data_IF_992274628271
#
_entry.id   IF_992274628271
#
_cell.length_a   1.000
_cell.length_b   1.000
_cell.length_c   1.000
_cell.angle_alpha   90.00
_cell.angle_beta   90.00
_cell.angle_gamma   90.00
#
_symmetry.space_group_name_H-M   'P 1'
#
loop_
_entity.id
_entity.type
_entity.pdbx_description
1 polymer ?
#
# COMPACT_ATOMS: atom_id res chain seq x y z
N UNK A 1 62.23 -18.90 -6.61
CA UNK A 1 61.36 -18.99 -5.38
C UNK A 1 60.22 -17.95 -5.46
N UNK A 2 59.12 -18.10 -5.81
CA UNK A 2 58.33 -16.85 -5.20
C UNK A 2 57.49 -17.07 -4.59
N UNK A 3 57.30 -16.57 -3.35
CA UNK A 3 56.66 -16.69 -2.23
C UNK A 3 54.91 -16.31 -2.70
N UNK A 4 54.17 -17.11 -2.50
CA UNK A 4 52.90 -17.53 -3.05
C UNK A 4 52.11 -16.91 -1.30
N UNK A 5 52.25 -15.44 -1.41
CA UNK A 5 51.64 -15.25 0.43
C UNK A 5 49.92 -15.45 -0.39
N UNK A 6 49.57 -16.52 0.48
CA UNK A 6 47.97 -16.61 0.76
C UNK A 6 47.71 -15.57 1.84
N UNK A 7 47.10 -14.73 1.89
CA UNK A 7 45.86 -13.87 2.74
C UNK A 7 44.97 -14.63 2.64
N UNK A 8 44.84 -15.27 4.06
CA UNK A 8 43.65 -15.81 4.81
C UNK A 8 43.04 -14.70 5.25
N UNK A 9 41.84 -14.05 4.15
CA UNK A 9 41.08 -13.13 4.88
C UNK A 9 40.33 -13.97 6.13
N UNK A 10 40.05 -14.36 7.11
CA UNK A 10 39.55 -14.60 8.28
C UNK A 10 38.61 -13.52 8.29
N UNK A 11 37.37 -13.97 7.69
CA UNK A 11 35.92 -13.46 8.07
C UNK A 11 35.62 -13.92 9.44
N UNK A 12 36.02 -12.85 10.45
CA UNK A 12 35.58 -12.61 11.50
C UNK A 12 34.23 -12.08 11.65
N UNK A 13 33.41 -13.23 11.57
CA UNK A 13 31.83 -13.14 11.73
C UNK A 13 31.83 -12.29 12.97
N UNK A 14 31.56 -10.77 12.97
CA UNK A 14 31.04 -9.97 14.57
C UNK A 14 30.16 -10.60 14.11
N UNK A 15 29.04 -11.40 14.93
CA UNK A 15 27.44 -11.56 14.87
C UNK A 15 27.31 -9.95 15.73
N UNK A 16 26.95 -8.39 15.04
CA UNK A 16 26.59 -7.71 14.99
C UNK A 16 25.18 -8.04 16.23
N UNK A 17 25.40 -7.18 17.97
CA UNK A 17 24.10 -7.80 18.35
C UNK A 17 23.12 -5.97 17.98
N UNK A 18 21.45 -6.14 17.40
CA UNK A 18 21.17 -5.06 17.39
C UNK A 18 20.03 -4.81 18.33
N UNK A 19 20.17 -3.86 18.57
CA UNK A 19 19.01 -2.89 19.57
C UNK A 19 17.23 -3.16 18.71
N UNK A 20 16.70 -2.97 19.41
CA UNK A 20 14.84 -2.37 18.70
C UNK A 20 15.37 -1.02 18.30
N UNK A 21 15.94 -0.40 18.34
CA UNK A 21 16.08 1.24 17.56
C UNK A 21 16.60 0.95 16.41
N UNK A 22 18.01 0.59 16.18
CA UNK A 22 18.50 -0.16 15.06
C UNK A 22 17.39 -0.57 14.42
N UNK A 23 16.74 -2.07 14.42
CA UNK A 23 15.97 -2.82 14.00
C UNK A 23 14.70 -1.91 13.67
N UNK A 24 14.16 -0.62 13.91
CA UNK A 24 13.67 0.02 13.65
C UNK A 24 13.60 0.73 12.18
N UNK A 25 14.90 1.46 12.56
CA UNK A 25 15.84 2.30 11.44
C UNK A 25 15.88 1.05 10.13
N UNK A 26 16.74 -0.21 10.06
CA UNK A 26 16.67 -1.19 9.30
C UNK A 26 15.43 -1.71 8.75
N UNK A 27 14.21 -1.49 9.42
CA UNK A 27 12.63 -1.59 8.90
C UNK A 27 12.18 -0.92 7.84
N UNK A 28 12.71 0.52 8.01
CA UNK A 28 11.97 1.85 7.83
C UNK A 28 12.84 2.08 6.25
N UNK A 29 13.92 1.54 6.19
CA UNK A 29 14.85 1.52 5.05
C UNK A 29 14.91 0.38 3.96
N UNK A 30 14.28 -0.97 4.74
CA UNK A 30 14.62 -2.28 4.31
C UNK A 30 13.59 -2.67 4.30
N UNK A 31 12.67 -2.63 4.82
CA UNK A 31 11.27 -3.69 4.64
C UNK A 31 10.24 -3.80 3.35
N UNK A 32 10.04 -4.91 2.91
CA UNK A 32 9.21 -4.27 1.43
C UNK A 32 8.07 -3.69 1.40
N UNK A 33 7.26 -3.57 2.71
CA UNK A 33 6.27 -2.55 2.50
C UNK A 33 6.77 -1.10 2.75
N UNK A 34 7.67 -0.64 3.31
CA UNK A 34 7.97 1.14 3.17
C UNK A 34 8.88 1.07 1.21
N UNK A 35 9.34 -0.03 0.42
CA UNK A 35 9.40 0.25 -0.48
C UNK A 35 8.47 0.66 -1.28
N UNK A 36 7.66 -0.40 -1.16
CA UNK A 36 5.67 0.03 -1.88
C UNK A 36 5.42 1.30 -1.38
N UNK A 37 5.51 1.56 -0.12
CA UNK A 37 4.90 3.03 -0.19
C UNK A 37 5.49 4.43 -0.86
N UNK A 38 6.60 3.79 -1.05
CA UNK A 38 7.39 5.09 -1.38
C UNK A 38 7.33 4.88 -3.10
N UNK A 39 7.24 3.88 -3.57
CA UNK A 39 6.69 2.79 -5.01
C UNK A 39 5.28 4.26 -5.30
N UNK A 40 4.57 3.98 -4.03
CA UNK A 40 3.17 5.08 -4.13
C UNK A 40 3.07 6.65 -4.51
N UNK A 41 4.20 6.81 -3.34
CA UNK A 41 4.62 8.38 -3.69
C UNK A 41 5.14 8.54 -5.06
N UNK A 42 6.11 7.90 -5.71
CA UNK A 42 6.28 8.23 -7.02
C UNK A 42 5.21 7.98 -8.16
N UNK A 43 3.84 7.17 -7.84
CA UNK A 43 3.18 7.15 -8.65
C UNK A 43 2.47 8.34 -8.59
N UNK A 44 2.02 9.13 -7.44
CA UNK A 44 1.05 10.15 -7.02
C UNK A 44 1.97 11.47 -8.01
N UNK A 45 3.41 11.31 -7.29
CA UNK A 45 3.53 12.41 -8.46
C UNK A 45 3.51 12.29 -10.00
N UNK A 46 3.38 11.05 -10.84
CA UNK A 46 2.98 10.93 -12.07
C UNK A 46 2.21 11.63 -12.08
N UNK A 47 0.72 11.50 -11.70
CA UNK A 47 -0.17 11.18 -11.29
C UNK A 47 -0.64 13.02 -10.92
N UNK A 48 0.16 13.48 -10.43
CA UNK A 48 0.34 15.17 -10.39
C UNK A 48 0.96 15.96 -11.76
N UNK A 49 2.05 15.18 -12.39
CA UNK A 49 2.04 15.32 -14.03
C UNK A 49 1.54 15.53 -14.99
N UNK A 50 0.39 14.48 -15.29
CA UNK A 50 -0.06 13.75 -15.36
C UNK A 50 -1.42 14.73 -15.56
N UNK A 51 -2.05 14.62 -14.92
CA UNK A 51 -2.77 16.38 -14.24
C UNK A 51 -2.98 17.21 -14.99
N UNK A 52 -1.55 18.07 -15.04
CA UNK A 52 -0.85 19.02 -15.55
C UNK A 52 -0.82 19.36 -16.93
N UNK A 53 -0.21 18.10 -17.40
CA UNK A 53 0.06 17.67 -18.97
C UNK A 53 -1.44 18.28 -19.77
N UNK A 54 -2.87 17.96 -19.10
CA UNK A 54 -4.17 18.43 -19.85
C UNK A 54 -4.23 19.62 -20.03
N UNK A 55 -3.92 20.58 -19.13
CA UNK A 55 -3.32 22.08 -19.66
C UNK A 55 -2.12 22.96 -20.63
N UNK A 56 -1.28 21.44 -20.70
CA UNK A 56 -0.01 22.26 -22.04
C UNK A 56 -0.75 21.54 -22.96
N UNK A 57 -0.26 22.02 -24.18
CA UNK A 57 -0.47 22.06 -25.45
C UNK A 57 -0.20 20.51 -26.15
N UNK A 58 -1.16 19.91 -26.65
CA UNK A 58 -0.31 18.71 -26.97
C UNK A 58 -0.47 18.72 -28.69
N UNK A 59 1.25 18.59 -29.07
CA UNK A 59 1.59 18.10 -30.32
C UNK A 59 1.59 17.20 -30.94
N UNK A 60 0.78 16.90 -32.04
CA UNK A 60 1.23 15.26 -32.59
C UNK A 60 1.46 15.28 -34.07
N UNK A 61 2.47 14.43 -34.76
CA UNK A 61 2.60 14.41 -35.98
C UNK A 61 1.41 13.33 -36.92
N UNK A 62 0.79 13.61 -37.69
CA UNK A 62 -0.33 12.61 -38.59
C UNK A 62 0.01 12.71 -39.59
N UNK A 63 -0.26 11.40 -40.18
CA UNK A 63 -0.44 10.96 -41.42
C UNK A 63 -0.66 10.25 -42.02
N UNK A 64 -1.68 10.20 -43.49
CA UNK A 64 -2.44 9.34 -43.47
C UNK A 64 -2.31 9.34 -45.36
N UNK A 65 -2.55 8.06 -45.83
CA UNK A 65 -2.84 7.73 -46.65
C UNK A 65 -4.32 7.04 -47.53
N UNK A 66 -5.31 7.34 -48.57
CA UNK A 66 -6.54 6.70 -48.11
C UNK A 66 -6.62 6.39 -50.19
N UNK A 67 -6.73 5.06 -50.04
CA UNK A 67 -7.65 4.92 -51.44
C UNK A 67 -8.82 4.83 -51.21
N UNK A 68 -9.95 5.32 -52.34
CA UNK A 68 -11.58 5.87 -52.07
C UNK A 68 -11.43 4.71 -53.05
N UNK A 69 -12.20 3.66 -53.11
CA UNK A 69 -12.77 2.68 -54.11
C UNK A 69 -14.20 2.89 -54.90
N UNK A 70 -15.01 3.83 -53.93
CA UNK A 70 -15.68 4.05 -54.47
C UNK A 70 -16.25 6.10 -54.52
N UNK A 71 -16.33 6.91 -54.95
CA UNK A 71 -16.06 7.73 -55.14
C UNK A 71 -17.60 8.37 -55.14
N UNK A 72 -18.29 8.89 -54.03
CA UNK A 72 -19.62 9.29 -54.17
C UNK A 72 -20.09 10.55 -54.94
N UNK A 73 -20.48 10.82 -56.22
CA UNK A 73 -20.84 11.74 -56.92
C UNK A 73 -22.15 12.42 -56.85
N UNK A 74 -22.33 13.92 -56.94
CA UNK A 74 -23.62 13.92 -56.43
C UNK A 74 -23.85 14.74 -58.39
N UNK A 75 -25.42 14.24 -58.25
CA UNK A 75 -26.01 15.04 -59.21
C UNK A 75 -25.94 16.59 -59.56
N UNK A 76 -25.66 17.45 -59.99
CA UNK A 76 -25.68 18.85 -60.30
C UNK A 76 -26.25 19.25 -61.71
N UNK A 77 -27.15 20.21 -61.45
CA UNK A 77 -28.36 20.69 -62.69
C UNK A 77 -27.65 21.66 -63.20
N UNK A 78 -26.44 21.84 -64.34
CA UNK A 78 -26.24 23.13 -64.74
C UNK A 78 -27.45 23.88 -65.56
N UNK A 79 -27.50 24.75 -65.93
CA UNK A 79 -28.38 25.33 -66.76
C UNK A 79 -26.96 25.97 -67.93
N UNK A 80 -27.66 24.80 -69.00
CA UNK A 80 -26.70 25.40 -70.08
C UNK A 80 -27.44 26.43 -71.17
N UNK A 81 -26.35 27.68 -70.92
CA UNK A 81 -26.95 27.94 -72.78
C UNK A 81 -26.89 28.15 -73.75
N UNK A 82 -27.84 28.05 -75.08
CA UNK A 82 -28.16 27.80 -76.22
C UNK A 82 -26.65 27.87 -76.60
N UNK A 83 -26.30 26.58 -77.48
CA UNK A 83 -24.86 27.10 -78.25
C UNK A 83 -23.66 25.95 -77.89
N UNK A 84 -23.92 25.36 -77.06
CA UNK A 84 -22.46 25.10 -76.05
C UNK A 84 -22.46 23.04 -75.93
N UNK A 85 -20.74 23.18 -76.17
CA UNK A 85 -20.45 21.57 -76.37
C UNK A 85 -20.86 20.89 -75.37
N UNK A 86 -21.32 19.71 -75.12
CA UNK A 86 -21.54 18.92 -73.57
C UNK A 86 -19.74 18.94 -73.34
N UNK A 87 -19.68 19.56 -71.94
CA UNK A 87 -18.43 19.19 -71.37
C UNK A 87 -17.44 17.83 -71.30
N UNK A 88 -18.49 16.94 -70.85
CA UNK A 88 -18.12 15.42 -70.99
C UNK A 88 -17.62 14.51 -72.08
N UNK A 89 -18.73 14.57 -73.32
CA UNK A 89 -18.59 14.16 -74.48
C UNK A 89 -17.65 14.74 -75.87
N UNK A 90 -18.07 15.81 -75.45
CA UNK A 90 -17.42 16.84 -76.35
C UNK A 90 -18.44 17.34 -77.59
N UNK A 91 -19.61 16.52 -77.71
CA UNK A 91 -20.32 16.64 -78.62
C UNK A 91 -21.49 17.94 -78.16
N UNK A 92 -22.32 18.62 -79.84
CA UNK A 92 -23.26 19.44 -79.15
C UNK A 92 -24.13 19.24 -78.82
N UNK A 93 -24.36 20.05 -78.00
CA UNK A 93 -26.04 19.76 -77.08
C UNK A 93 -27.02 19.78 -78.00
N UNK A 94 -27.63 19.08 -78.43
CA UNK A 94 -28.95 18.99 -79.72
C UNK A 94 -30.17 20.35 -78.71
N UNK A 95 -29.78 21.21 -79.42
CA UNK A 95 -30.36 22.51 -79.03
C UNK A 95 -31.74 22.72 -80.36
N UNK A 96 -33.00 21.98 -79.55
CA UNK A 96 -34.03 22.37 -80.49
C UNK A 96 -34.21 23.99 -80.46
N UNK A 97 -33.81 24.65 -81.78
CA UNK A 97 -34.13 26.16 -81.63
C UNK A 97 -35.97 26.26 -82.31
N UNK A 98 -36.56 27.04 -81.43
CA UNK A 98 -37.63 27.25 -81.66
C UNK A 98 -37.87 28.62 -81.63
N UNK A 99 -38.21 29.32 -82.95
CA UNK A 99 -38.08 30.53 -83.47
C UNK A 99 -39.52 31.53 -82.65
N UNK A 100 -40.23 30.77 -82.39
CA UNK A 100 -41.33 31.37 -81.30
C UNK A 100 -40.96 31.79 -80.26
N UNK A 101 -39.60 30.98 -79.41
CA UNK A 101 -39.70 31.74 -77.90
C UNK A 101 -39.10 32.78 -77.26
N UNK A 102 -39.48 34.13 -77.23
CA UNK A 102 -38.74 35.23 -76.77
C UNK A 102 -37.55 34.87 -75.54
N UNK A 103 -37.85 33.95 -74.94
CA UNK A 103 -37.37 33.27 -73.94
C UNK A 103 -35.96 32.34 -73.94
N UNK A 104 -34.89 32.87 -73.72
CA UNK A 104 -33.69 31.26 -73.51
C UNK A 104 -34.43 30.38 -72.41
N UNK A 105 -35.05 28.99 -73.06
CA UNK A 105 -35.19 28.05 -72.57
C UNK A 105 -33.74 27.06 -71.64
N UNK A 106 -33.48 26.98 -70.32
CA UNK A 106 -32.59 26.49 -69.51
C UNK A 106 -32.84 25.27 -69.60
N UNK A 107 -32.04 24.13 -70.32
CA UNK A 107 -32.49 22.64 -70.34
C UNK A 107 -31.84 22.69 -69.15
N UNK A 108 -31.92 22.16 -68.15
CA UNK A 108 -30.85 21.19 -67.20
C UNK A 108 -30.07 20.32 -67.53
N UNK A 109 -29.11 20.45 -67.75
CA UNK A 109 -28.12 18.97 -67.76
C UNK A 109 -27.42 18.73 -66.53
N UNK A 110 -27.91 17.47 -66.12
CA UNK A 110 -27.73 16.33 -64.99
C UNK A 110 -26.20 15.70 -65.32
N UNK A 111 -25.74 16.60 -64.46
CA UNK A 111 -24.07 15.31 -64.58
C UNK A 111 -23.56 15.05 -63.26
N UNK A 112 -23.41 14.17 -63.11
CA UNK A 112 -22.74 13.35 -61.54
C UNK A 112 -21.03 13.85 -61.50
N UNK A 113 -21.14 15.07 -60.16
CA UNK A 113 -19.69 15.33 -60.28
C UNK A 113 -19.57 14.74 -59.22
N UNK A 114 -18.22 14.10 -59.26
CA UNK A 114 -17.53 13.47 -58.03
C UNK A 114 -16.75 14.29 -57.75
N UNK A 115 -17.43 15.03 -56.22
CA UNK A 115 -16.61 15.74 -54.85
C UNK A 115 -15.71 14.74 -54.51
N UNK A 116 -15.13 13.77 -54.79
CA UNK A 116 -13.84 13.29 -54.18
C UNK A 116 -12.97 12.48 -55.23
N UNK A 117 -11.70 11.98 -54.63
CA UNK A 117 -10.66 11.53 -55.72
C UNK A 117 -10.44 10.32 -55.71
N UNK A 118 -9.73 9.26 -55.51
CA UNK A 118 -9.67 8.12 -55.75
C UNK A 118 -8.05 7.98 -54.67
N UNK A 119 -7.10 8.76 -54.65
CA UNK A 119 -6.43 8.65 -54.04
C UNK A 119 -5.73 10.00 -53.18
N UNK A 120 -5.76 9.61 -51.90
CA UNK A 120 -5.45 11.40 -50.76
C UNK A 120 -4.58 11.33 -49.85
N UNK A 121 -3.78 11.97 -49.41
CA UNK A 121 -2.47 11.92 -48.55
C UNK A 121 -2.30 13.19 -48.46
N UNK A 122 -2.26 13.05 -46.82
CA UNK A 122 -1.92 13.97 -45.64
C UNK A 122 -0.95 13.70 -44.26
N UNK A 123 0.46 15.08 -44.58
CA UNK A 123 0.86 15.04 -43.53
C UNK A 123 1.10 16.22 -42.70
N UNK A 124 1.43 16.42 -41.38
CA UNK A 124 1.44 17.29 -40.68
C UNK A 124 1.32 17.49 -39.28
N UNK A 125 1.40 18.52 -38.68
CA UNK A 125 1.53 18.80 -37.24
C UNK A 125 -0.09 19.34 -37.03
N UNK A 126 -0.78 18.77 -35.83
CA UNK A 126 -1.94 19.34 -34.68
C UNK A 126 -1.37 19.62 -33.48
N UNK A 127 -1.36 20.87 -33.05
CA UNK A 127 -1.49 21.68 -31.84
C UNK A 127 -2.98 21.76 -31.24
N UNK A 128 -3.12 20.68 -30.15
CA UNK A 128 -4.13 21.44 -29.45
C UNK A 128 -3.59 21.82 -27.92
N UNK A 129 -4.81 23.29 -27.57
CA UNK A 129 -4.05 23.78 -25.96
C UNK A 129 -5.25 23.86 -25.38
N UNK A 130 -5.73 23.27 -24.54
CA UNK A 130 -7.16 23.49 -23.82
C UNK A 130 -6.53 24.82 -22.95
N UNK A 131 -7.35 25.90 -23.26
CA UNK A 131 -7.23 27.33 -22.88
C UNK A 131 -7.87 27.59 -21.66
N UNK A 132 -9.20 26.90 -21.55
CA UNK A 132 -10.44 27.05 -20.33
C UNK A 132 -11.32 25.79 -20.24
N UNK A 133 -10.81 24.28 -19.35
CA UNK A 133 -12.06 23.84 -19.12
C UNK A 133 -11.74 23.21 -17.26
N UNK A 134 -13.24 23.47 -16.84
CA UNK A 134 -13.33 24.11 -15.37
C UNK A 134 -12.81 22.46 -14.88
N UNK A 135 -12.96 21.09 -15.50
CA UNK A 135 -12.61 19.75 -15.32
C UNK A 135 -10.84 19.73 -15.18
N UNK A 136 -9.90 20.47 -16.09
CA UNK A 136 -8.57 20.16 -15.50
C UNK A 136 -8.29 20.95 -14.31
N UNK A 137 -8.64 21.59 -14.50
CA UNK A 137 -8.62 22.80 -12.85
C UNK A 137 -9.11 21.95 -11.72
N UNK A 138 -10.23 21.20 -12.31
CA UNK A 138 -10.42 20.22 -10.88
C UNK A 138 -9.67 19.36 -10.71
N UNK A 139 -9.34 18.95 -11.62
CA UNK A 139 -8.07 17.55 -12.04
C UNK A 139 -6.60 18.21 -11.65
N UNK A 140 -6.25 18.76 -11.21
CA UNK A 140 -4.81 20.12 -10.96
C UNK A 140 -5.16 19.45 -9.54
N UNK A 141 -6.54 20.47 -9.04
CA UNK A 141 -6.65 20.51 -7.61
C UNK A 141 -6.44 18.84 -6.63
N UNK A 142 -7.28 18.07 -7.60
CA UNK A 142 -7.52 17.07 -7.34
C UNK A 142 -6.18 16.09 -7.12
N UNK A 143 -5.66 15.93 -8.04
CA UNK A 143 -3.87 15.98 -8.25
C UNK A 143 -3.02 15.94 -6.37
N UNK A 144 -3.31 17.25 -6.21
CA UNK A 144 -3.18 17.71 -4.96
C UNK A 144 -3.52 16.88 -3.81
N UNK A 145 -4.84 16.92 -3.97
CA UNK A 145 -5.24 16.48 -2.70
C UNK A 145 -4.71 15.04 -2.81
N UNK A 146 -4.88 14.07 -4.46
CA UNK A 146 -4.24 13.04 -3.98
C UNK A 146 -3.19 12.44 -2.88
N UNK A 147 -1.51 13.86 -3.36
CA UNK A 147 -0.79 13.50 -3.28
C UNK A 147 -0.49 13.66 -1.51
N UNK A 148 -1.44 14.42 -1.00
CA UNK A 148 -1.78 14.74 0.20
C UNK A 148 -2.51 13.31 1.11
N UNK A 149 -3.83 12.53 0.61
CA UNK A 149 -3.36 10.94 0.73
C UNK A 149 -2.75 10.45 0.86
N UNK A 150 -1.85 10.00 -0.29
CA UNK A 150 -0.55 9.06 -0.32
C UNK A 150 0.63 9.55 1.05
N UNK A 151 0.34 10.85 1.09
CA UNK A 151 1.53 11.03 2.33
C UNK A 151 1.01 10.42 3.20
N UNK A 152 -0.48 11.08 3.79
CA UNK A 152 -0.82 10.51 4.89
C UNK A 152 -1.07 9.03 4.88
N UNK A 153 -0.68 7.82 3.51
CA UNK A 153 -0.90 6.71 3.66
C UNK A 153 0.54 6.32 3.85
N UNK A 154 1.23 7.17 3.65
CA UNK A 154 2.76 6.62 4.06
C UNK A 154 3.04 6.61 5.42
N UNK A 155 2.62 7.87 6.13
CA UNK A 155 2.89 7.85 8.00
C UNK A 155 2.23 7.05 8.26
N UNK A 156 1.05 6.72 7.80
CA UNK A 156 -0.15 5.46 8.96
C UNK A 156 1.08 4.07 8.39
N UNK A 157 1.27 4.11 7.38
CA UNK A 157 2.45 2.55 6.72
C UNK A 157 3.66 2.41 8.08
N UNK A 158 3.82 3.70 7.42
CA UNK A 158 5.66 3.70 8.35
C UNK A 158 5.18 3.43 9.98
N UNK A 159 3.87 4.17 10.38
CA UNK A 159 3.75 3.71 11.68
C UNK A 159 3.56 2.45 12.21
N UNK A 160 2.89 1.64 11.10
CA UNK A 160 2.90 -0.05 10.60
C UNK A 160 4.32 -0.69 10.90
N UNK A 161 4.89 -0.24 10.22
CA UNK A 161 6.02 -1.12 10.19
C UNK A 161 6.76 -0.84 11.66
N UNK A 162 6.75 0.10 12.02
CA UNK A 162 7.27 0.39 13.68
C UNK A 162 6.43 -0.18 14.43
N UNK A 163 5.41 -0.38 14.35
CA UNK A 163 4.55 -1.15 15.82
C UNK A 163 5.36 -3.02 15.29
N UNK A 164 5.04 -3.29 13.98
CA UNK A 164 5.12 -4.45 13.67
C UNK A 164 6.41 -5.18 14.28
N UNK A 165 7.43 -4.24 13.80
CA UNK A 165 9.05 -4.41 13.84
C UNK A 165 8.94 -4.08 15.99
N UNK A 166 8.36 -3.92 16.63
CA UNK A 166 8.79 -3.44 18.38
C UNK A 166 7.55 -4.92 18.10
N UNK A 167 6.51 -5.61 17.62
CA UNK A 167 6.02 -6.76 18.43
C UNK A 167 6.69 -7.71 17.88
N UNK A 168 7.20 -7.75 16.71
CA UNK A 168 8.20 -8.82 16.34
C UNK A 168 9.39 -8.89 17.23
N UNK A 169 10.02 -8.14 17.68
CA UNK A 169 11.48 -7.89 18.24
C UNK A 169 10.81 -8.66 19.86
N UNK A 170 9.83 -7.85 20.79
CA UNK A 170 9.29 -8.06 22.02
C UNK A 170 9.14 -9.72 22.07
N UNK A 171 8.31 -10.34 20.75
CA UNK A 171 8.05 -11.74 20.56
C UNK A 171 9.53 -12.61 20.68
N UNK A 172 10.53 -12.33 20.05
CA UNK A 172 11.63 -13.04 19.91
C UNK A 172 12.19 -13.59 20.99
N UNK A 173 12.14 -11.45 22.31
CA UNK A 173 12.23 -11.64 23.60
C UNK A 173 12.08 -13.11 24.99
N UNK A 174 10.26 -12.52 24.49
CA UNK A 174 9.48 -14.03 24.59
C UNK A 174 10.24 -15.22 24.61
N UNK A 175 9.81 -15.42 23.21
CA UNK A 175 10.41 -17.08 23.04
C UNK A 175 11.64 -17.32 23.36
N UNK A 176 12.70 -16.78 23.35
CA UNK A 176 14.17 -17.16 24.00
C UNK A 176 13.86 -17.05 25.62
N UNK A 177 13.10 -15.96 25.96
CA UNK A 177 13.10 -16.33 27.79
C UNK A 177 12.40 -17.46 27.77
N UNK A 178 11.33 -17.99 27.10
CA UNK A 178 10.63 -18.96 27.25
C UNK A 178 11.61 -20.56 27.40
N UNK A 179 12.43 -20.92 25.95
CA UNK A 179 13.33 -21.54 25.75
C UNK A 179 14.54 -21.73 27.07
N UNK A 180 14.65 -20.13 27.65
CA UNK A 180 15.81 -20.09 29.30
C UNK A 180 14.78 -21.02 29.77
N UNK A 181 13.82 -20.67 30.22
CA UNK A 181 12.84 -21.12 31.34
C UNK A 181 12.81 -22.74 31.09
N UNK A 182 12.42 -23.24 29.64
CA UNK A 182 12.27 -24.88 29.88
C UNK A 182 13.60 -25.50 29.86
N UNK A 183 14.81 -24.84 29.57
CA UNK A 183 16.58 -25.47 29.60
C UNK A 183 16.52 -25.82 30.91
N UNK A 184 16.49 -24.73 31.80
CA UNK A 184 16.20 -24.70 33.13
C UNK A 184 15.57 -26.16 34.06
N UNK A 185 14.29 -25.58 33.53
CA UNK A 185 13.48 -26.83 33.92
C UNK A 185 14.14 -28.22 33.78
N UNK A 186 14.62 -28.62 32.26
CA UNK A 186 15.45 -29.70 31.79
C UNK A 186 16.18 -30.28 32.43
N UNK A 187 17.36 -29.14 32.72
CA UNK A 187 18.17 -29.11 33.76
C UNK A 187 17.79 -29.92 35.56
N UNK A 188 16.76 -29.22 35.83
CA UNK A 188 16.22 -29.53 37.28
C UNK A 188 15.72 -30.90 37.02
N UNK A 189 15.13 -31.68 36.37
CA UNK A 189 14.33 -32.58 36.04
C UNK A 189 15.68 -33.64 35.41
N UNK A 190 16.86 -33.76 34.78
CA UNK A 190 18.15 -33.94 35.11
C UNK A 190 18.82 -34.70 35.99
N UNK A 191 18.88 -33.48 37.19
CA UNK A 191 19.55 -33.24 38.03
C UNK A 191 18.65 -33.87 39.14
N UNK A 192 17.55 -34.13 39.60
CA UNK A 192 16.25 -35.28 39.90
C UNK A 192 16.57 -36.63 39.52
N UNK A 193 16.37 -37.19 38.24
CA UNK A 193 16.30 -38.15 37.79
C UNK A 193 17.82 -38.78 38.51
N UNK A 194 18.89 -38.40 38.33
CA UNK A 194 20.29 -38.51 38.59
C UNK A 194 20.58 -38.70 40.60
N UNK A 195 19.76 -37.93 41.04
CA UNK A 195 19.08 -38.08 42.86
C UNK A 195 18.33 -39.71 42.97
N UNK A 196 17.00 -39.73 42.06
CA UNK A 196 16.40 -40.51 42.84
C UNK A 196 17.11 -41.74 41.88
N UNK A 197 17.31 -41.77 41.17
CA UNK A 197 18.59 -43.30 40.77
C UNK A 197 19.02 -43.79 42.11
N UNK A 198 19.88 -42.56 42.42
CA UNK A 198 21.08 -42.82 44.11
C UNK A 198 19.82 -43.27 44.77
N UNK A 199 19.18 -42.85 44.97
CA UNK A 199 18.03 -43.02 45.99
C UNK A 199 17.40 -44.67 45.71
N UNK A 200 17.19 -45.27 44.93
CA UNK A 200 16.65 -46.43 43.84
C UNK A 200 17.71 -47.30 44.53
N UNK A 201 19.31 -47.28 44.07
CA UNK A 201 20.47 -48.18 43.96
C UNK A 201 20.78 -48.33 45.69
N UNK A 202 20.23 -47.29 46.17
CA UNK A 202 20.35 -47.24 47.85
C UNK A 202 19.01 -48.03 48.65
N UNK A 203 18.09 -48.48 47.27
CA UNK A 203 17.19 -49.10 48.54
C UNK A 203 15.36 -48.03 48.86
N UNK A 204 16.35 -47.16 48.88
CA UNK A 204 15.52 -46.21 49.52
C UNK A 204 14.18 -45.30 48.96
N UNK A 205 14.23 -45.56 47.73
CA UNK A 205 12.91 -45.61 46.86
C UNK A 205 12.70 -46.65 45.77
N UNK A 206 11.29 -46.60 45.49
CA UNK A 206 10.64 -47.70 44.57
C UNK A 206 11.20 -47.65 43.17
N UNK A 207 10.88 -48.58 42.43
CA UNK A 207 10.86 -48.54 40.56
C UNK A 207 10.27 -47.53 40.41
N UNK A 208 8.60 -47.30 40.62
CA UNK A 208 7.74 -46.56 40.02
C UNK A 208 8.59 -44.62 39.86
N UNK A 209 9.15 -44.76 41.11
CA UNK A 209 9.64 -43.23 41.07
C UNK A 209 10.82 -43.27 40.13
N UNK A 210 11.34 -44.25 40.14
CA UNK A 210 12.60 -44.14 38.56
C UNK A 210 11.80 -44.05 37.69
N UNK A 211 11.27 -44.81 37.39
CA UNK A 211 9.86 -44.54 35.82
C UNK A 211 9.55 -42.86 35.98
N UNK A 212 9.24 -42.86 36.74
CA UNK A 212 8.48 -41.43 36.72
C UNK A 212 9.45 -40.41 36.37
N UNK A 213 10.85 -40.28 36.97
CA UNK A 213 11.61 -39.03 36.90
C UNK A 213 12.19 -39.71 35.30
N UNK A 214 12.55 -40.55 34.82
CA UNK A 214 12.63 -41.01 33.28
C UNK A 214 12.09 -40.17 32.92
N UNK A 215 10.48 -40.28 32.63
CA UNK A 215 9.45 -40.31 32.18
C UNK A 215 9.61 -38.49 31.99
N UNK A 216 9.62 -38.05 33.31
CA UNK A 216 9.61 -36.63 33.14
C UNK A 216 10.71 -35.69 32.51
N UNK A 217 12.10 -36.29 32.25
CA UNK A 217 13.22 -35.71 31.55
C UNK A 217 12.45 -35.83 30.13
N UNK A 218 12.06 -36.96 29.59
CA UNK A 218 11.62 -37.32 28.16
C UNK A 218 10.25 -35.98 27.92
N UNK A 219 9.85 -35.68 28.50
CA UNK A 219 8.61 -35.00 28.34
C UNK A 219 9.17 -33.62 28.31
N UNK A 220 10.59 -33.21 28.92
CA UNK A 220 11.05 -31.96 29.34
C UNK A 220 12.13 -31.68 28.23
N UNK A 221 12.72 -32.75 27.55
CA UNK A 221 13.46 -32.92 26.43
C UNK A 221 12.78 -31.85 25.28
N UNK A 222 10.93 -32.93 24.88
CA UNK A 222 10.62 -32.51 24.01
C UNK A 222 10.20 -30.98 23.83
N UNK A 223 9.48 -30.47 25.45
CA UNK A 223 8.96 -29.54 26.06
C UNK A 223 10.19 -28.31 25.51
N UNK A 224 11.21 -28.49 25.58
CA UNK A 224 12.22 -27.34 25.22
C UNK A 224 12.84 -27.71 23.47
N UNK A 225 12.70 -28.82 23.36
CA UNK A 225 12.83 -28.75 21.75
C UNK A 225 12.18 -28.02 21.10
N UNK A 226 10.72 -28.16 21.64
CA UNK A 226 9.50 -27.19 20.60
C UNK A 226 9.49 -25.47 21.22
N UNK A 227 10.03 -25.68 22.26
CA UNK A 227 10.12 -23.86 22.56
C UNK A 227 11.12 -23.73 21.71
N UNK A 228 12.85 -24.30 21.36
CA UNK A 228 13.84 -23.80 20.50
C UNK A 228 13.28 -23.69 19.03
N UNK A 229 12.95 -24.16 18.79
CA UNK A 229 11.86 -24.29 17.16
C UNK A 229 11.26 -23.12 17.21
N UNK A 230 10.36 -22.81 18.72
CA UNK A 230 9.35 -21.50 18.87
C UNK A 230 10.33 -19.99 18.47
N UNK A 231 10.99 -20.26 18.81
CA UNK A 231 12.38 -19.12 18.94
C UNK A 231 13.00 -18.65 17.75
N UNK A 232 13.10 -20.06 16.85
CA UNK A 232 13.98 -19.47 15.81
C UNK A 232 12.86 -19.34 14.75
N UNK A 233 11.78 -19.76 14.55
CA UNK A 233 10.57 -19.28 14.07
C UNK A 233 10.17 -17.91 14.17
N UNK A 234 10.42 -17.34 15.53
CA UNK A 234 10.29 -16.06 15.99
C UNK A 234 11.26 -15.02 15.63
N UNK A 235 12.21 -15.19 15.43
CA UNK A 235 13.48 -14.66 15.03
C UNK A 235 13.49 -14.61 13.51
N UNK A 236 13.23 -15.82 12.31
CA UNK A 236 13.06 -15.68 11.18
C UNK A 236 11.29 -14.37 10.85
N UNK A 237 10.94 -14.66 11.60
CA UNK A 237 9.53 -13.53 11.32
C UNK A 237 9.83 -12.65 11.33
N UNK A 238 10.63 -11.77 12.30
CA UNK A 238 11.17 -10.97 12.68
C UNK A 238 12.18 -10.16 11.28
N UNK A 239 13.08 -11.61 11.16
CA UNK A 239 14.16 -10.84 10.01
C UNK A 239 13.21 -10.69 8.81
N UNK A 240 12.15 -11.27 8.55
CA UNK A 240 11.17 -10.79 7.41
C UNK A 240 10.44 -9.50 7.65
N UNK A 241 10.00 -9.17 8.69
CA UNK A 241 9.15 -7.94 8.94
C UNK A 241 10.69 -6.90 8.80
N UNK A 242 11.36 -6.45 9.08
CA UNK A 242 12.51 -6.00 9.06
C UNK A 242 13.29 -5.71 7.52
N UNK A 243 13.06 -6.38 6.34
CA UNK A 243 14.01 -7.06 5.25
C UNK A 243 14.55 -7.82 5.27
N UNK A 244 15.30 -8.19 5.87
CA UNK A 244 16.10 -9.31 6.27
C UNK A 244 16.16 -10.48 5.77
N UNK A 245 17.24 -10.98 4.92
CA UNK A 245 17.54 -12.36 3.95
C UNK A 245 17.55 -13.00 5.47
N UNK A 246 16.48 -14.58 5.22
CA UNK A 246 16.57 -15.49 6.07
C UNK A 246 17.95 -15.88 6.64
N UNK A 247 18.76 -16.29 5.37
CA UNK A 247 20.13 -16.70 5.45
C UNK A 247 21.55 -15.80 6.33
N UNK A 248 20.79 -14.54 7.03
CA UNK A 248 21.47 -13.72 7.06
C UNK A 248 21.28 -14.13 9.02
N UNK A 249 22.81 -13.61 9.52
CA UNK A 249 22.80 -14.26 11.28
C UNK A 249 22.36 -13.02 12.31
N UNK A 250 20.97 -12.87 13.04
CA UNK A 250 20.56 -12.23 13.21
C UNK A 250 20.97 -11.87 14.79
N UNK A 251 21.03 -11.17 15.99
CA UNK A 251 21.28 -11.54 16.92
C UNK A 251 21.07 -10.43 17.71
N UNK A 252 19.93 -10.51 18.53
CA UNK A 252 19.36 -9.81 19.37
C UNK A 252 19.52 -9.17 20.52
N UNK A 253 19.68 -7.56 21.55
CA UNK A 253 20.10 -7.71 22.42
C UNK A 253 18.90 -6.92 23.23
N UNK A 254 17.95 -7.12 24.40
CA UNK A 254 17.21 -6.19 24.46
C UNK A 254 16.23 -6.91 26.14
N UNK A 255 15.90 -6.50 26.87
CA UNK A 255 15.23 -6.74 28.12
C UNK A 255 14.16 -5.95 27.93
N UNK A 256 12.74 -6.64 29.17
CA UNK A 256 11.27 -6.27 28.89
C UNK A 256 11.36 -5.28 30.69
N UNK A 257 10.96 -4.10 29.98
CA UNK A 257 10.92 -3.14 30.92
C UNK A 257 10.30 -4.07 31.87
N UNK A 258 10.94 -3.60 33.49
CA UNK A 258 10.23 -3.80 34.90
C UNK A 258 9.49 -2.85 35.36
N UNK A 259 9.86 -1.59 35.15
CA UNK A 259 9.46 -0.40 35.82
C UNK A 259 7.53 -0.32 35.81
N UNK A 260 7.30 0.10 36.74
CA UNK A 260 5.70 0.46 36.52
C UNK A 260 5.33 1.84 35.80
N UNK A 261 5.50 2.14 34.81
CA UNK A 261 5.24 3.18 34.16
C UNK A 261 4.24 3.61 34.63
N UNK A 262 3.30 5.59 35.01
CA UNK A 262 2.04 6.09 35.10
C UNK A 262 1.45 5.80 34.11
N UNK A 263 0.68 5.53 34.08
CA UNK A 263 -0.40 4.74 33.20
C UNK A 263 -1.45 6.56 32.96
N UNK A 264 -1.13 6.85 31.70
CA UNK A 264 -1.63 8.36 31.47
C UNK A 264 -3.05 8.20 31.61
N UNK A 265 -4.22 9.25 32.01
CA UNK A 265 -5.01 9.18 32.12
C UNK A 265 -6.02 9.18 30.52
N UNK A 266 -7.26 8.29 30.49
CA UNK A 266 -7.94 8.06 29.06
C UNK A 266 -8.20 9.09 28.60
N UNK A 267 -8.69 10.63 29.07
CA UNK A 267 -8.85 11.47 28.55
C UNK A 267 -7.90 12.05 28.04
N UNK A 268 -6.74 11.91 28.33
CA UNK A 268 -5.49 12.82 27.62
C UNK A 268 -5.01 11.59 26.55
N UNK A 269 -5.00 11.10 26.59
CA UNK A 269 -4.29 10.12 25.67
C UNK A 269 -5.62 10.06 24.18
N UNK A 270 -7.10 10.21 24.45
CA UNK A 270 -8.15 10.03 23.74
C UNK A 270 -7.94 11.42 22.92
N UNK A 271 -7.53 12.49 23.07
CA UNK A 271 -7.62 13.78 22.83
C UNK A 271 -6.13 13.95 21.72
N UNK A 272 -4.73 13.10 22.00
CA UNK A 272 -4.21 12.98 21.40
C UNK A 272 -4.28 12.06 20.65
N UNK A 273 -4.78 11.15 20.21
CA UNK A 273 -5.01 9.88 19.43
C UNK A 273 -6.34 11.01 18.09
N UNK A 274 -7.41 11.61 18.52
CA UNK A 274 -7.97 11.94 17.67
C UNK A 274 -7.15 13.18 17.01
N UNK A 275 -6.23 14.26 17.35
CA UNK A 275 -5.04 14.77 17.16
C UNK A 275 -4.38 14.74 16.19
N UNK A 276 -3.52 13.06 16.07
CA UNK A 276 -2.49 12.83 15.61
C UNK A 276 -2.19 11.93 15.05
N UNK A 277 -3.37 11.03 15.07
CA UNK A 277 -3.36 9.13 14.33
C UNK A 277 -3.60 9.67 13.31
N UNK A 278 -2.38 9.25 11.99
CA UNK A 278 -2.20 9.53 10.73
C UNK A 278 -3.88 8.97 9.74
N UNK A 279 -3.78 7.52 10.60
CA UNK A 279 -5.14 6.95 9.82
C UNK A 279 -6.79 8.08 9.50
N UNK A 280 -6.85 9.10 10.78
CA UNK A 280 -7.72 9.75 10.69
C UNK A 280 -7.18 10.55 9.15
N UNK A 281 -6.31 11.16 9.49
CA UNK A 281 -5.78 12.15 8.44
C UNK A 281 -5.81 11.46 7.06
N UNK A 282 -5.40 10.53 7.04
CA UNK A 282 -5.71 9.45 5.75
C UNK A 282 -7.11 9.98 5.26
N UNK A 283 -8.78 9.31 6.40
CA UNK A 283 -9.68 9.72 5.41
C UNK A 283 -10.12 10.90 5.31
N UNK A 284 -9.67 11.97 6.25
CA UNK A 284 -9.80 13.23 6.02
C UNK A 284 -9.49 13.81 4.49
N UNK A 285 -8.14 13.21 4.43
CA UNK A 285 -7.51 13.91 2.60
C UNK A 285 -8.32 12.60 1.99
N UNK A 286 -8.77 11.34 2.28
CA UNK A 286 -9.83 10.81 1.38
C UNK A 286 -11.05 11.49 1.15
N UNK A 287 -11.35 12.15 1.96
CA UNK A 287 -12.41 12.69 1.98
C UNK A 287 -12.50 13.90 1.01
N UNK A 288 -11.34 14.76 1.46
CA UNK A 288 -10.91 16.21 0.41
C UNK A 288 -10.93 15.92 -1.15
N UNK A 289 -10.34 14.74 -1.17
CA UNK A 289 -10.02 14.45 -2.89
C UNK A 289 -11.28 13.84 -2.98
N UNK A 290 -12.44 12.96 -2.84
CA UNK A 290 -13.76 12.72 -3.55
C UNK A 290 -14.74 14.55 -3.31
N UNK A 291 -14.30 15.26 -2.33
CA UNK A 291 -15.11 16.47 -3.05
C UNK A 291 -14.67 17.02 -3.87
N UNK A 292 -13.29 16.97 -4.73
CA UNK A 292 -12.53 17.41 -5.88
C UNK A 292 -13.67 16.86 -7.10
N UNK A 293 -14.25 15.32 -6.84
CA UNK A 293 -14.64 14.85 -7.67
C UNK A 293 -15.94 15.66 -8.29
N UNK A 294 -16.11 15.94 -6.81
CA UNK A 294 -18.05 17.07 -7.34
C UNK A 294 -18.02 18.27 -7.51
N UNK A 295 -16.63 18.94 -7.44
CA UNK A 295 -15.83 20.05 -7.78
C UNK A 295 -15.89 19.98 -9.79
N UNK A 296 -15.18 18.94 -9.69
CA UNK A 296 -15.07 18.30 -11.13
C UNK A 296 -16.24 18.08 -12.04
N UNK A 297 -17.05 17.14 -11.68
CA UNK A 297 -18.45 17.23 -11.92
C UNK A 297 -19.23 18.29 -11.97
N UNK A 298 -19.14 19.37 -10.82
CA UNK A 298 -20.09 20.88 -11.20
C UNK A 298 -19.50 21.42 -12.13
N UNK A 299 -18.09 21.48 -12.48
CA UNK A 299 -17.28 22.11 -13.92
C UNK A 299 -18.45 21.59 -15.29
N UNK A 300 -18.86 20.49 -15.44
CA UNK A 300 -19.34 20.14 -16.43
C UNK A 300 -20.26 21.30 -17.03
N UNK A 301 -21.09 22.12 -16.06
CA UNK A 301 -21.83 23.41 -16.86
C UNK A 301 -21.05 24.95 -16.79
N UNK A 302 -19.49 24.37 -16.78
CA UNK A 302 -19.05 25.87 -17.37
C UNK A 302 -18.61 25.36 -18.58
N UNK A 303 -18.22 26.52 -19.68
CA UNK A 303 -17.83 26.44 -21.10
C UNK A 303 -16.26 26.02 -20.98
N UNK A 304 -16.17 25.18 -21.99
CA UNK A 304 -15.17 24.64 -22.47
C UNK A 304 -14.15 25.68 -23.59
N UNK A 305 -12.82 26.27 -23.88
CA UNK A 305 -12.28 27.17 -24.51
C UNK A 305 -10.30 25.97 -24.60
N UNK A 306 -10.63 25.64 -26.50
CA UNK A 306 -10.16 24.87 -26.87
C UNK A 306 -9.53 26.06 -27.92
N UNK A 307 -8.20 25.79 -28.27
CA UNK A 307 -7.16 26.51 -29.36
C UNK A 307 -6.83 25.18 -29.99
N UNK A 308 -7.31 25.25 -31.17
CA UNK A 308 -6.53 23.90 -32.07
C UNK A 308 -5.79 24.32 -33.45
N UNK A 309 -4.46 24.41 -33.34
CA UNK A 309 -3.70 24.89 -34.84
C UNK A 309 -3.44 23.43 -35.42
N UNK A 310 -3.65 23.28 -36.82
CA UNK A 310 -2.83 22.36 -37.55
C UNK A 310 -2.37 22.95 -38.78
N UNK A 311 -0.89 22.49 -39.07
CA UNK A 311 -0.43 23.13 -40.41
C UNK A 311 -0.34 21.69 -41.31
N UNK A 312 -0.75 21.58 -42.20
CA UNK A 312 -0.56 20.18 -43.24
C UNK A 312 -0.48 20.71 -44.45
N UNK A 313 0.71 19.54 -45.16
CA UNK A 313 0.09 19.23 -46.35
C UNK A 313 -0.47 18.23 -46.92
N UNK A 314 -1.04 18.56 -48.11
CA UNK A 314 -2.19 17.54 -48.50
C UNK A 314 -2.63 17.48 -49.79
N UNK A 315 -2.50 16.12 -50.64
CA UNK A 315 -2.76 15.92 -51.97
C UNK A 315 -3.97 14.77 -51.91
N UNK A 316 -4.37 15.59 -53.31
CA UNK A 316 -5.31 14.36 -53.91
C UNK A 316 -5.41 14.34 -55.31
N UNK A 317 -5.78 12.95 -55.52
CA UNK A 317 -5.83 12.93 -57.20
C UNK A 317 -6.33 11.73 -57.35
N UNK A 318 -6.51 10.96 -58.75
CA UNK A 318 -7.28 10.29 -59.12
C UNK A 318 -5.96 9.48 -59.97
N UNK A 319 -4.78 9.59 -59.70
CA UNK A 319 -3.41 8.48 -59.86
C UNK A 319 -3.00 8.17 -58.95
N UNK A 320 -2.34 7.01 -58.64
CA UNK A 320 -1.50 6.52 -57.34
C UNK A 320 -0.17 6.65 -57.25
N UNK A 321 0.34 7.89 -58.51
CA UNK A 321 1.53 8.24 -58.50
C UNK A 321 1.60 9.31 -57.38
N UNK A 322 1.59 9.06 -55.82
CA UNK A 322 2.02 10.29 -55.18
C UNK A 322 3.71 10.71 -55.43
N UNK A 323 3.92 12.09 -55.61
CA UNK A 323 4.55 12.77 -55.59
C UNK A 323 4.94 14.03 -54.56
N UNK A 324 5.98 14.10 -54.11
CA UNK A 324 6.18 14.90 -52.75
C UNK A 324 5.97 16.21 -53.33
N UNK A 325 6.12 16.90 -54.97
CA UNK A 325 5.86 17.97 -54.96
C UNK A 325 4.42 18.50 -55.46
N UNK A 326 3.24 17.77 -55.24
CA UNK A 326 2.15 18.19 -55.55
C UNK A 326 1.43 18.37 -54.52
N UNK A 327 1.81 18.09 -53.32
CA UNK A 327 1.75 18.20 -51.92
C UNK A 327 0.91 20.13 -51.42
N UNK A 328 -0.29 20.28 -51.36
CA UNK A 328 -0.21 21.87 -51.03
C UNK A 328 -0.37 22.19 -49.68
N UNK A 329 -0.10 23.35 -48.84
CA UNK A 329 -0.13 23.38 -47.68
C UNK A 329 -1.88 23.97 -47.41
N UNK A 330 -1.90 23.28 -45.91
CA UNK A 330 -3.64 23.88 -45.82
C UNK A 330 -3.38 23.86 -44.34
N UNK A 331 -3.19 25.57 -43.68
CA UNK A 331 -3.13 25.21 -42.19
C UNK A 331 -4.14 26.33 -41.24
N UNK A 332 -4.47 25.67 -40.66
CA UNK A 332 -5.71 26.67 -39.91
C UNK A 332 -5.27 26.89 -38.61
N UNK A 333 -6.29 27.70 -37.83
CA UNK A 333 -6.15 28.17 -36.44
C UNK A 333 -7.40 28.20 -35.83
N UNK A 334 -8.10 27.91 -34.92
CA UNK A 334 -9.22 28.07 -34.45
C UNK A 334 -9.56 27.89 -32.75
N UNK A 335 -10.41 28.45 -32.53
CA UNK A 335 -10.90 28.40 -31.04
C UNK A 335 -11.97 28.30 -31.34
N UNK A 336 -12.29 27.05 -30.38
CA UNK A 336 -13.34 26.38 -30.29
C UNK A 336 -14.08 26.36 -28.56
N UNK A 337 -15.28 26.90 -29.08
CA UNK A 337 -16.00 27.14 -27.36
C UNK A 337 -17.09 26.66 -27.19
N UNK A 338 -17.41 25.58 -26.48
CA UNK A 338 -18.27 24.50 -26.05
C UNK A 338 -18.95 25.20 -24.62
N UNK A 339 -20.23 25.36 -24.51
CA UNK A 339 -21.35 24.80 -23.39
C UNK A 339 -22.13 24.03 -23.48
N UNK A 340 -22.39 22.97 -22.28
CA UNK A 340 -23.13 22.05 -22.59
C UNK A 340 -24.57 22.66 -22.45
N UNK A 341 -25.50 22.82 -22.84
CA UNK A 341 -26.90 23.59 -22.25
C UNK A 341 -27.92 22.66 -22.00
N UNK A 342 -27.93 21.70 -21.97
CA UNK A 342 -29.04 19.86 -22.00
C UNK A 342 -28.15 18.63 -21.98
N UNK A 343 -28.19 17.61 -21.33
CA UNK A 343 -27.55 16.28 -21.62
C UNK A 343 -28.41 15.29 -20.86
N UNK A 344 -29.64 15.56 -20.90
CA UNK A 344 -30.77 14.50 -20.42
C UNK A 344 -30.10 14.04 -19.36
N UNK A 345 -30.04 14.98 -18.07
CA UNK A 345 -29.73 15.02 -16.68
C UNK A 345 -28.49 14.23 -16.19
N UNK A 346 -27.93 13.79 -17.23
CA UNK A 346 -26.59 13.03 -16.74
C UNK A 346 -25.56 13.79 -15.41
N UNK A 347 -25.16 14.96 -16.14
CA UNK A 347 -24.45 15.61 -15.11
C UNK A 347 -24.81 15.94 -14.05
N UNK A 348 -25.97 16.13 -13.99
CA UNK A 348 -26.83 15.79 -12.50
C UNK A 348 -26.42 15.01 -12.12
N UNK A 349 -26.50 13.70 -12.37
CA UNK A 349 -26.48 12.79 -11.88
C UNK A 349 -25.29 11.83 -11.15
N UNK A 350 -24.52 12.39 -11.96
CA UNK A 350 -22.87 12.71 -11.88
C UNK A 350 -22.69 13.24 -10.46
N UNK A 351 -23.32 14.36 -10.10
CA UNK A 351 -23.21 14.69 -9.28
C UNK A 351 -23.58 14.46 -8.10
N UNK A 352 -24.67 14.02 -8.06
CA UNK A 352 -25.58 13.60 -6.71
C UNK A 352 -24.77 11.94 -6.34
N UNK A 353 -24.27 10.96 -7.48
CA UNK A 353 -23.54 10.33 -7.26
C UNK A 353 -22.26 10.65 -6.52
N UNK A 354 -21.72 11.87 -7.14
CA UNK A 354 -20.31 11.88 -6.21
C UNK A 354 -20.72 12.66 -4.90
N UNK A 355 -21.51 13.67 -4.35
CA UNK A 355 -21.67 14.01 -3.31
C UNK A 355 -22.27 12.78 -2.74
N UNK A 356 -22.87 11.64 -2.64
CA UNK A 356 -23.03 10.45 -1.81
C UNK A 356 -22.00 10.24 -1.59
N UNK A 357 -21.25 9.78 -2.27
CA UNK A 357 -19.60 9.16 -2.47
C UNK A 357 -18.71 9.85 -1.57
N UNK A 358 -18.70 11.62 -1.67
CA UNK A 358 -18.55 12.44 -0.12
C UNK A 358 -18.85 12.43 1.17
N UNK A 359 -20.00 11.80 0.70
CA UNK A 359 -20.83 11.92 2.17
C UNK A 359 -20.16 10.86 2.83
N UNK A 360 -20.43 9.72 1.91
CA UNK A 360 -20.32 8.07 2.31
C UNK A 360 -18.62 8.26 3.20
N UNK A 361 -17.44 8.75 2.36
CA UNK A 361 -16.24 9.03 3.13
C UNK A 361 -16.33 10.17 4.44
N UNK A 362 -16.95 10.77 4.70
CA UNK A 362 -17.10 11.50 5.66
C UNK A 362 -17.55 10.60 6.73
N UNK A 363 -19.11 9.60 6.78
CA UNK A 363 -19.29 9.03 8.01
C UNK A 363 -18.52 7.93 8.00
N UNK A 364 -17.60 7.40 7.10
CA UNK A 364 -16.60 6.33 7.02
C UNK A 364 -15.69 7.18 8.39
N UNK A 365 -15.21 8.37 8.37
CA UNK A 365 -13.98 8.99 9.25
C UNK A 365 -14.88 8.85 10.47
N UNK A 366 -16.53 9.32 10.76
CA UNK A 366 -16.64 9.11 11.75
C UNK A 366 -16.68 7.79 12.40
N UNK A 367 -17.34 6.75 11.72
CA UNK A 367 -16.86 5.28 12.32
C UNK A 367 -15.37 5.17 12.44
N UNK A 368 -14.69 5.26 11.95
CA UNK A 368 -13.44 4.92 12.76
C UNK A 368 -12.74 5.44 13.61
N UNK A 369 -13.20 7.01 13.58
CA UNK A 369 -12.79 7.86 15.00
C UNK A 369 -13.54 7.05 16.32
N UNK A 370 -14.78 6.12 16.03
CA UNK A 370 -15.55 5.85 16.85
C UNK A 370 -14.92 4.77 17.39
N UNK A 371 -14.63 3.55 16.33
CA UNK A 371 -13.44 2.33 16.77
C UNK A 371 -12.07 2.22 16.87
N UNK A 372 -11.29 3.78 17.01
CA UNK A 372 -10.26 4.00 17.27
C UNK A 372 -10.22 4.10 18.69
N UNK A 373 -11.43 5.08 19.07
CA UNK A 373 -11.49 5.41 20.81
C UNK A 373 -11.75 4.40 21.28
N UNK A 374 -12.65 2.82 20.75
CA UNK A 374 -13.33 1.82 21.05
C UNK A 374 -11.66 0.98 21.44
N UNK A 375 -10.58 0.70 20.44
CA UNK A 375 -9.26 -0.12 20.53
C UNK A 375 -8.57 0.78 21.78
N UNK A 376 -8.45 2.11 21.55
CA UNK A 376 -7.79 2.98 22.46
C UNK A 376 -8.06 2.30 23.89
N UNK A 377 -9.50 2.41 23.84
CA UNK A 377 -9.77 2.00 25.20
C UNK A 377 -9.61 1.01 26.04
N UNK A 378 -9.31 -0.09 25.20
CA UNK A 378 -9.68 -1.50 25.22
C UNK A 378 -8.02 -1.50 25.66
N UNK A 379 -7.23 -0.89 24.74
CA UNK A 379 -5.55 -0.94 24.94
C UNK A 379 -5.41 -0.19 26.71
N UNK A 380 -6.15 0.88 27.02
CA UNK A 380 -5.67 1.02 28.41
C UNK A 380 -6.17 -0.03 29.16
N UNK A 381 -7.29 -0.42 28.98
CA UNK A 381 -7.26 -1.30 29.92
C UNK A 381 -6.85 -2.64 29.99
N UNK A 382 -6.40 -3.19 28.90
CA UNK A 382 -5.20 -3.92 28.93
C UNK A 382 -4.12 -3.77 29.31
N UNK A 383 -3.68 -2.39 29.27
CA UNK A 383 -2.10 -1.85 30.07
C UNK A 383 -2.39 -2.08 31.97
N UNK A 384 -3.89 -1.57 32.25
CA UNK A 384 -4.00 -1.50 33.91
C UNK A 384 -3.70 -2.99 33.88
N UNK A 385 -4.66 -3.87 33.47
CA UNK A 385 -4.67 -5.59 33.72
C UNK A 385 -3.28 -5.73 33.52
N UNK A 386 -2.65 -5.99 32.11
CA UNK A 386 -0.90 -6.29 32.34
C UNK A 386 -0.25 -5.71 33.91
N UNK A 387 -0.45 -4.45 33.82
CA UNK A 387 0.38 -4.26 35.34
C UNK A 387 0.26 -4.53 36.40
N UNK A 388 -0.75 -4.95 36.94
CA UNK A 388 -1.79 -5.80 37.85
C UNK A 388 -1.29 -7.18 37.97
N UNK A 389 -1.13 -7.96 36.85
CA UNK A 389 -0.64 -9.33 36.60
C UNK A 389 1.20 -9.41 36.83
N UNK A 390 1.34 -8.10 36.43
CA UNK A 390 3.06 -8.42 36.82
C UNK A 390 3.06 -8.23 38.02
N UNK A 391 2.58 -7.15 38.81
CA UNK A 391 3.03 -7.32 40.21
C UNK A 391 2.28 -7.96 41.16
N UNK A 392 1.32 -9.32 41.08
CA UNK A 392 0.58 -10.47 41.59
C UNK A 392 1.64 -11.18 40.71
N UNK A 393 2.15 -11.13 39.60
CA UNK A 393 2.77 -12.47 39.08
C UNK A 393 4.69 -12.31 39.57
N UNK A 394 5.19 -11.21 40.08
CA UNK A 394 6.44 -11.49 41.21
C UNK A 394 6.56 -12.15 42.11
N UNK A 395 4.31 -11.79 42.73
CA UNK A 395 4.63 -12.19 44.49
C UNK A 395 4.36 -13.81 43.85
N UNK A 396 3.88 -14.24 42.95
CA UNK A 396 3.63 -15.42 42.75
C UNK A 396 5.02 -16.73 42.35
N UNK A 397 5.65 -15.72 41.90
CA UNK A 397 6.77 -16.59 41.16
C UNK A 397 8.41 -16.15 42.73
N UNK A 398 7.95 -15.67 43.63
CA UNK A 398 8.81 -15.37 44.70
C UNK A 398 8.20 -16.66 45.84
N UNK A 399 7.11 -16.70 45.80
CA UNK A 399 6.55 -17.91 46.71
C UNK A 399 6.60 -19.22 45.60
N UNK A 400 6.29 -19.19 44.88
CA UNK A 400 6.69 -20.53 44.21
C UNK A 400 8.08 -20.97 43.59
N UNK A 401 9.61 -20.24 43.61
CA UNK A 401 10.62 -20.82 43.81
C UNK A 401 10.84 -21.07 45.23
N UNK A 402 10.24 -20.18 46.56
CA UNK A 402 10.43 -20.85 47.95
C UNK A 402 10.35 -21.69 48.08
N UNK A 403 8.96 -22.24 47.26
CA UNK A 403 7.99 -23.76 47.66
C UNK A 403 8.77 -24.97 46.99
N UNK A 404 9.38 -24.52 45.78
CA UNK A 404 10.30 -25.39 44.66
C UNK A 404 11.70 -25.46 45.98
N UNK A 405 11.87 -24.52 46.41
CA UNK A 405 13.70 -24.86 47.09
C UNK A 405 12.92 -25.78 48.59
N UNK A 406 11.96 -25.45 48.93
CA UNK A 406 11.77 -26.29 50.31
C UNK A 406 11.59 -28.26 49.55
N UNK A 407 10.56 -28.02 49.14
CA UNK A 407 10.54 -29.31 48.50
C UNK A 407 11.65 -30.42 48.22
N UNK A 408 12.53 -29.54 47.36
CA UNK A 408 13.83 -30.10 46.58
C UNK A 408 14.57 -30.36 47.97
N UNK A 409 14.56 -29.92 48.82
CA UNK A 409 15.85 -29.61 50.35
C UNK A 409 14.87 -31.14 51.16
N UNK A 410 13.40 -31.22 51.53
CA UNK A 410 12.60 -31.98 51.68
C UNK A 410 13.47 -33.24 51.07
N UNK A 411 12.88 -33.79 49.94
CA UNK A 411 12.84 -34.56 48.32
C UNK A 411 14.63 -35.51 49.10
N UNK A 412 15.62 -34.16 48.78
CA UNK A 412 17.05 -34.52 48.94
C UNK A 412 17.36 -35.81 50.34
N UNK A 413 16.34 -35.51 51.48
CA UNK A 413 16.81 -35.89 52.84
C UNK A 413 15.49 -36.86 53.19
N UNK A 414 14.65 -37.54 51.97
CA UNK A 414 13.90 -38.70 51.95
C UNK A 414 12.19 -37.87 53.03
N UNK A 415 11.81 -36.89 53.46
CA UNK A 415 11.22 -36.46 54.04
C UNK A 415 9.64 -36.02 52.96
N UNK A 416 9.95 -35.99 51.81
CA UNK A 416 8.81 -35.51 51.40
C UNK A 416 8.99 -37.02 49.50
N UNK A 417 7.38 -37.03 49.08
CA UNK A 417 7.74 -37.88 47.96
C UNK A 417 8.32 -36.99 46.51
N UNK A 418 8.23 -37.84 45.54
CA UNK A 418 8.89 -37.40 44.23
C UNK A 418 7.46 -36.65 43.40
N UNK A 419 6.58 -36.94 43.71
CA UNK A 419 5.32 -36.13 43.70
C UNK A 419 5.19 -34.89 44.05
N UNK A 420 5.14 -34.13 45.29
CA UNK A 420 5.30 -33.08 45.95
C UNK A 420 6.51 -32.42 45.20
N UNK A 421 7.61 -32.45 44.89
CA UNK A 421 8.63 -31.89 44.43
C UNK A 421 8.16 -31.95 42.95
N UNK A 422 7.94 -32.30 42.23
CA UNK A 422 7.39 -32.35 40.38
C UNK A 422 5.99 -31.48 40.98
N UNK A 423 5.08 -31.42 41.96
CA UNK A 423 4.14 -30.57 41.98
C UNK A 423 4.73 -29.18 42.13
N UNK A 424 5.53 -29.08 42.63
CA UNK A 424 6.74 -27.53 42.91
C UNK A 424 6.88 -27.27 42.34
N UNK A 425 7.94 -27.83 41.24
CA UNK A 425 8.86 -27.75 39.96
C UNK A 425 7.21 -27.43 38.81
N UNK A 426 6.61 -27.54 38.65
CA UNK A 426 5.73 -27.13 37.81
C UNK A 426 4.91 -26.25 38.07
N UNK A 427 4.58 -25.57 39.25
CA UNK A 427 4.63 -24.43 39.63
C UNK A 427 5.17 -23.40 39.74
N UNK A 428 6.26 -23.85 39.90
CA UNK A 428 7.79 -22.78 39.81
C UNK A 428 7.29 -22.13 38.18
N UNK A 429 7.58 -23.38 36.95
CA UNK A 429 7.56 -23.12 36.05
C UNK A 429 6.71 -22.56 34.95
N UNK A 430 5.39 -22.76 35.23
CA UNK A 430 3.73 -22.08 35.97
C UNK A 430 4.42 -20.41 36.27
N UNK A 431 4.69 -20.33 37.47
CA UNK A 431 4.73 -18.79 37.46
C UNK A 431 5.83 -17.75 36.62
N UNK A 432 6.82 -18.24 36.77
CA UNK A 432 8.20 -18.24 35.78
C UNK A 432 7.39 -17.64 34.43
N UNK A 433 6.57 -18.71 33.66
CA UNK A 433 6.28 -18.29 32.27
C UNK A 433 5.22 -17.23 32.41
N UNK A 434 3.99 -17.25 33.28
CA UNK A 434 3.25 -16.34 33.39
C UNK A 434 3.54 -15.11 33.90
N UNK A 435 4.66 -14.79 34.70
CA UNK A 435 5.32 -13.59 35.09
C UNK A 435 5.63 -13.09 33.47
N UNK A 436 6.47 -13.61 32.77
CA UNK A 436 7.10 -13.56 31.42
C UNK A 436 6.29 -13.13 30.15
N UNK A 437 4.86 -13.59 30.36
CA UNK A 437 3.79 -13.42 29.77
C UNK A 437 3.20 -11.70 29.95
N UNK A 438 2.80 -12.14 31.56
CA UNK A 438 2.19 -10.66 31.59
C UNK A 438 3.20 -9.31 31.28
N UNK A 439 4.73 -9.46 31.53
CA UNK A 439 5.99 -8.68 31.36
C UNK A 439 5.53 -8.17 29.41
N UNK A 440 5.37 -9.31 28.74
CA UNK A 440 5.42 -8.92 27.18
C UNK A 440 4.20 -8.15 27.52
N UNK A 441 2.98 -8.94 27.48
CA UNK A 441 1.56 -7.75 27.12
C UNK A 441 1.22 -6.56 27.54
N UNK A 442 2.35 -6.25 28.63
CA UNK A 442 2.10 -4.85 29.11
C UNK A 442 2.98 -4.16 28.34
N UNK A 443 4.28 -4.89 27.49
CA UNK A 443 5.15 -3.97 26.88
C UNK A 443 4.21 -3.81 25.10
N UNK A 444 3.63 -4.76 24.86
CA UNK A 444 2.54 -4.99 23.52
C UNK A 444 1.74 -3.99 23.74
N UNK A 445 0.97 -3.64 24.76
CA UNK A 445 -0.42 -2.81 24.72
C UNK A 445 0.67 -1.16 24.80
N UNK A 446 2.12 -0.96 25.55
CA UNK A 446 2.70 0.13 25.38
C UNK A 446 3.10 0.59 24.06
N UNK A 447 3.59 -0.86 22.90
CA UNK A 447 3.42 -0.42 21.74
C UNK A 447 2.18 0.03 20.90
N UNK A 448 1.17 -0.58 21.17
CA UNK A 448 -0.46 -0.18 20.69
C UNK A 448 -0.82 0.97 20.76
N UNK A 449 -0.21 1.90 22.27
CA UNK A 449 -0.49 2.93 22.88
C UNK A 449 0.02 4.02 22.02
N UNK A 450 1.22 3.48 22.13
CA UNK A 450 2.06 4.62 21.44
C UNK A 450 1.65 4.69 19.74
N UNK A 451 1.35 3.85 19.17
CA UNK A 451 0.73 3.86 17.71
C UNK A 451 -0.63 4.37 17.96
N UNK A 452 -1.65 4.12 18.82
CA UNK A 452 -3.22 4.54 19.03
C UNK A 452 -2.82 6.21 18.90
N UNK A 453 -1.97 6.67 19.81
CA UNK A 453 -1.64 8.54 20.18
C UNK A 453 -0.64 9.07 18.80
N UNK A 454 -0.41 8.05 18.04
CA UNK A 454 0.67 9.02 17.18
C UNK A 454 2.08 9.39 17.36
N UNK A 455 2.56 8.66 18.24
CA UNK A 455 3.88 9.10 18.65
C UNK A 455 4.63 7.91 18.89
N UNK A 456 4.64 6.88 17.72
CA UNK A 456 5.70 6.04 17.25
C UNK A 456 6.85 6.47 17.05
N UNK A 457 7.80 6.91 17.72
CA UNK A 457 8.69 7.70 17.42
C UNK A 457 10.03 7.00 17.17
N UNK A 458 10.98 6.81 16.63
CA UNK A 458 11.86 6.22 16.49
C UNK A 458 12.54 6.38 17.61
N UNK A 459 12.45 5.50 19.12
CA UNK A 459 13.78 5.08 19.93
C UNK A 459 14.42 6.01 20.56
N UNK A 460 13.63 7.08 20.96
CA UNK A 460 14.11 7.74 21.89
C UNK A 460 13.35 8.19 23.25
N UNK A 461 13.22 7.24 23.49
CA UNK A 461 12.89 7.21 25.17
C UNK A 461 13.77 7.58 25.77
N UNK A 462 14.43 8.46 25.99
CA UNK A 462 15.49 8.71 27.35
C UNK A 462 15.33 7.71 28.91
#
# INVERSE_FOLDING_TARGET
>A
MKYFLILLFLNMIFTKNYNLSELINIALEKSPQIKLANEDKKISLSHSIEARSAALPRIQFVTSATRNYNVAGQPIDFPIPFGVLNPVTGDPIPTEWNPGLQETEIIPYETMFSMGRDYSGLYGININQTIFDGRVFAGIRASNKFKNLTNASYDSQKEEIIENTKISFYTVLLTKKVTEVFHKSLKRSKDNLFNTKLLYDSGKTNELELIRAESMVKDQETTYSNAKKNEILALEKLKLTIGFNLSQNLNIVGAFKDSIQIIPEFNEISNQLLAQQPRIKQLEANHDLLQEDVNSYLSEFLPSIELTGSIHKFQSQNKDNFTWKNFQDNSSLSINIGLPLFNGFGSTARIMRAKANAKKAYYHSEDLKNNLLLDLRNIHLSLIEANEKINAGNKKLELASRGYNIANDLFLTGMTTQLELLGAEVSLNRAELNLLQAKYEFQIALVKLSRAIGKNTTGNTK
#
